data_IF_762302044242
#
_entry.id   IF_762302044242
#
_cell.length_a   1.000
_cell.length_b   1.000
_cell.length_c   1.000
_cell.angle_alpha   90.00
_cell.angle_beta   90.00
_cell.angle_gamma   90.00
#
_symmetry.space_group_name_H-M   'P 1'
#
loop_
_entity.id
_entity.type
_entity.pdbx_description
1 polymer ?
#
# COMPACT_ATOMS: atom_id res chain seq x y z
N UNK A 1 1.53 -15.47 -0.97
CA UNK A 1 2.70 -14.44 -1.76
C UNK A 1 3.87 -14.69 -1.01
N UNK A 2 5.26 -14.90 -1.36
CA UNK A 2 6.57 -14.29 -0.70
C UNK A 2 6.54 -12.82 -0.81
N UNK A 3 5.94 -12.48 0.20
CA UNK A 3 5.73 -10.77 0.27
C UNK A 3 6.95 -10.47 0.90
N UNK A 4 7.76 -11.26 1.68
CA UNK A 4 8.89 -10.75 2.58
C UNK A 4 10.38 -10.41 1.55
N UNK A 5 10.39 -10.73 0.17
CA UNK A 5 11.31 -10.27 -0.97
C UNK A 5 11.13 -8.79 -0.89
N UNK A 6 9.81 -8.52 -1.11
CA UNK A 6 9.61 -6.93 -1.21
C UNK A 6 9.70 -6.28 -0.74
N UNK A 7 8.86 -6.23 1.10
CA UNK A 7 9.55 -5.66 2.31
C UNK A 7 11.35 -5.68 2.02
N UNK A 8 11.89 -6.57 1.87
CA UNK A 8 13.57 -6.47 2.02
C UNK A 8 13.94 -5.41 1.18
N UNK A 9 13.26 -5.35 -0.03
CA UNK A 9 13.68 -4.35 -1.39
C UNK A 9 13.29 -2.86 -1.15
N UNK A 10 11.92 -2.98 -0.77
CA UNK A 10 11.99 -1.54 0.09
C UNK A 10 12.33 -1.17 1.13
N UNK A 11 13.18 -1.67 1.73
CA UNK A 11 13.79 -1.42 2.82
C UNK A 11 12.67 -1.20 4.30
N UNK A 12 11.88 -1.40 4.00
CA UNK A 12 10.99 -1.80 5.45
C UNK A 12 10.19 -2.67 5.84
N UNK A 13 10.24 -2.79 7.32
CA UNK A 13 9.67 -4.00 8.05
C UNK A 13 7.85 -3.57 7.49
N UNK A 14 7.43 -4.59 6.80
CA UNK A 14 6.08 -4.38 6.50
C UNK A 14 4.88 -5.84 7.35
N UNK A 15 3.82 -5.63 8.11
CA UNK A 15 3.08 -6.89 8.55
C UNK A 15 3.05 -7.59 7.44
N UNK A 16 2.91 -8.61 7.23
CA UNK A 16 2.89 -9.62 5.79
C UNK A 16 1.29 -9.05 5.66
N UNK A 17 0.12 -9.31 6.82
CA UNK A 17 -1.53 -9.48 5.85
C UNK A 17 -1.21 -8.05 5.28
N UNK A 18 -0.96 -7.12 5.93
CA UNK A 18 -0.90 -5.99 5.42
C UNK A 18 -0.39 -5.25 4.21
N UNK A 19 0.49 -6.01 3.84
CA UNK A 19 1.28 -5.99 2.62
C UNK A 19 0.16 -6.55 1.51
N UNK A 20 -0.01 -7.63 1.88
CA UNK A 20 -0.59 -8.91 0.85
C UNK A 20 -2.02 -7.94 0.33
N UNK A 21 -2.32 -7.13 1.40
CA UNK A 21 -4.16 -6.37 1.34
C UNK A 21 -3.50 -5.22 0.41
N UNK A 22 -2.09 -4.87 0.58
CA UNK A 22 -1.98 -3.63 -0.43
C UNK A 22 -1.41 -4.07 -1.92
N UNK A 23 -1.45 -5.20 -2.10
CA UNK A 23 -0.95 -5.63 -2.90
C UNK A 23 -1.96 -5.92 -3.84
N UNK A 24 -3.02 -6.17 -3.31
CA UNK A 24 -4.74 -6.78 -3.38
C UNK A 24 -5.28 -5.57 -4.31
N UNK A 25 -5.41 -6.24 -5.65
CA UNK A 25 -5.79 -5.29 -6.61
C UNK A 25 -7.47 -5.27 -6.64
N UNK A 26 -8.25 -4.46 -6.61
CA UNK A 26 -10.16 -4.71 -6.86
C UNK A 26 -10.78 -5.75 -7.47
N UNK A 27 -9.83 -6.36 -8.87
CA UNK A 27 -10.03 -6.79 -10.09
C UNK A 27 -9.98 -8.36 -9.09
N UNK A 28 -8.98 -8.30 -8.80
CA UNK A 28 -8.70 -9.81 -7.68
C UNK A 28 -9.74 -9.75 -6.74
N UNK A 29 -10.27 -9.05 -6.11
CA UNK A 29 -10.67 -9.06 -5.19
C UNK A 29 -12.02 -10.10 -4.88
N UNK A 30 -12.67 -9.23 -6.62
CA UNK A 30 -14.20 -9.08 -6.99
C UNK A 30 -14.04 -10.53 -7.12
N UNK A 31 -13.20 -11.12 -8.43
CA UNK A 31 -13.22 -12.38 -8.43
C UNK A 31 -12.65 -13.19 -7.63
N UNK A 32 -12.46 -13.44 -6.61
CA UNK A 32 -11.93 -14.30 -5.58
C UNK A 32 -12.52 -14.40 -3.69
N UNK A 33 -14.05 -13.92 -3.97
CA UNK A 33 -15.16 -14.02 -2.86
C UNK A 33 -15.46 -12.30 -2.01
N UNK A 34 -14.78 -11.29 -2.97
CA UNK A 34 -15.28 -10.24 -2.72
C UNK A 34 -14.61 -9.79 -1.48
N UNK A 35 -12.90 -9.74 -1.38
CA UNK A 35 -12.44 -10.23 -0.27
C UNK A 35 -11.73 -8.59 -0.08
N UNK A 36 -11.27 -8.19 0.89
CA UNK A 36 -10.97 -6.35 1.26
C UNK A 36 -9.65 -6.39 -0.23
N UNK A 37 -9.84 -5.06 -0.20
CA UNK A 37 -8.49 -4.46 -1.71
C UNK A 37 -7.87 -3.66 -1.15
N UNK A 38 -6.82 -2.86 -2.14
CA UNK A 38 -6.61 -2.39 -1.31
C UNK A 38 -6.54 -0.49 -1.62
N UNK A 39 -8.20 -0.57 -2.09
CA UNK A 39 -8.34 1.48 -2.32
C UNK A 39 -8.27 2.18 -1.07
N UNK A 40 -8.89 1.53 -0.12
CA UNK A 40 -8.58 2.17 1.03
C UNK A 40 -7.25 2.51 1.65
N UNK A 41 -5.93 1.57 1.20
CA UNK A 41 -4.82 2.19 1.81
C UNK A 41 -4.32 2.88 0.24
N UNK A 42 -4.45 2.97 -0.80
CA UNK A 42 -4.22 3.59 -1.77
C UNK A 42 -4.61 5.22 -1.77
N UNK A 43 -6.01 5.67 -1.42
CA UNK A 43 -6.25 6.75 -0.92
C UNK A 43 -5.95 7.36 0.45
N UNK A 44 -5.20 6.49 0.99
CA UNK A 44 -4.25 6.90 2.26
C UNK A 44 -2.95 7.22 1.94
N UNK A 45 -2.61 6.40 1.14
CA UNK A 45 -0.91 6.75 0.28
C UNK A 45 -0.91 7.84 -0.37
N UNK A 46 -1.69 8.47 -1.51
CA UNK A 46 -1.73 9.50 -1.92
C UNK A 46 -1.89 10.79 -1.14
N UNK A 47 -2.82 10.89 -0.06
CA UNK A 47 -2.50 11.73 1.24
C UNK A 47 -1.60 12.37 1.94
N UNK A 48 -0.84 11.57 2.41
CA UNK A 48 0.45 10.96 3.00
C UNK A 48 1.25 11.54 2.34
N UNK A 49 1.36 11.10 0.98
CA UNK A 49 3.11 11.22 -0.17
C UNK A 49 2.70 12.54 -0.43
N UNK A 50 1.13 13.41 -0.76
CA UNK A 50 1.04 14.50 -0.82
C UNK A 50 1.36 15.23 -0.26
N UNK A 51 0.79 15.36 0.90
CA UNK A 51 1.58 16.07 2.35
C UNK A 51 2.98 16.32 2.53
N UNK A 52 3.38 15.04 2.41
CA UNK A 52 5.32 14.62 2.30
C UNK A 52 5.68 15.51 1.70
N UNK A 53 5.28 15.74 -0.25
CA UNK A 53 5.96 16.34 -0.64
C UNK A 53 5.56 17.53 -0.72
N UNK A 54 4.68 18.32 -0.31
CA UNK A 54 4.37 19.85 -0.13
C UNK A 54 5.17 19.97 0.52
N UNK A 55 5.37 19.43 1.67
CA UNK A 55 5.94 19.50 3.05
C UNK A 55 7.62 19.70 2.47
N UNK A 56 7.97 18.82 1.96
CA UNK A 56 9.26 18.81 1.21
C UNK A 56 9.77 19.76 0.49
N UNK A 57 8.25 20.17 -0.98
CA UNK A 57 9.08 21.39 -1.56
C UNK A 57 8.74 22.72 -0.88
N UNK A 58 8.14 23.06 0.36
CA UNK A 58 7.55 24.13 0.73
C UNK A 58 8.33 24.86 2.14
N UNK A 59 9.04 23.80 2.36
CA UNK A 59 10.38 23.72 3.75
C UNK A 59 9.50 23.73 5.03
N UNK A 60 8.11 23.05 5.17
CA UNK A 60 7.39 23.18 5.95
C UNK A 60 8.37 22.09 7.41
#
# INVERSE_FOLDING_TARGET
>A
MNVDVLSNRLGVDIEPQLLELALTHRSYAYENGNTPNNERLEFLGDSVLGFVVTAHIHDL
#
